data_IF_957306276982
#
_entry.id   IF_957306276982
#
_cell.length_a   1.000
_cell.length_b   1.000
_cell.length_c   1.000
_cell.angle_alpha   90.00
_cell.angle_beta   90.00
_cell.angle_gamma   90.00
#
_symmetry.space_group_name_H-M   'P 1'
#
loop_
_entity.id
_entity.type
_entity.pdbx_description
1 polymer ?
#
# COMPACT_ATOMS: atom_id res chain seq x y z
N UNK A 1 13.20 1.02 26.50
CA UNK A 1 12.05 0.94 25.58
C UNK A 1 11.49 -0.08 25.74
N UNK A 2 9.93 -0.26 25.66
CA UNK A 2 9.07 -1.47 26.04
C UNK A 2 9.26 -1.84 23.86
N UNK A 3 9.18 -2.94 24.03
CA UNK A 3 8.99 -3.37 22.81
C UNK A 3 7.32 -3.70 22.13
N UNK A 4 7.32 -2.39 20.78
CA UNK A 4 6.52 -2.37 20.09
C UNK A 4 5.43 -3.90 19.95
N UNK A 5 4.74 -4.38 21.40
CA UNK A 5 3.85 -5.28 20.83
C UNK A 5 2.86 -4.85 20.01
N UNK A 6 2.71 -5.22 18.40
CA UNK A 6 2.05 -5.10 17.31
C UNK A 6 0.48 -5.85 18.32
N UNK A 7 -0.33 -5.23 18.41
CA UNK A 7 -1.22 -5.16 18.53
C UNK A 7 -2.35 -5.88 17.21
N UNK A 8 -2.67 -6.75 17.63
CA UNK A 8 -2.62 -7.71 15.67
C UNK A 8 -3.79 -6.97 15.22
N UNK A 9 -3.49 -5.93 14.63
CA UNK A 9 -4.15 -5.21 14.08
C UNK A 9 -5.04 -5.93 12.35
N UNK A 10 -6.31 -5.61 12.92
CA UNK A 10 -7.46 -6.56 12.17
C UNK A 10 -6.76 -5.43 10.43
N UNK A 11 -6.04 -6.03 9.93
CA UNK A 11 -5.31 -5.68 8.58
C UNK A 11 -5.20 -6.71 7.63
N UNK A 12 -5.54 -6.82 6.46
CA UNK A 12 -4.70 -7.76 5.85
C UNK A 12 -4.67 -7.65 4.18
N UNK A 13 -3.63 -7.92 3.39
CA UNK A 13 -3.44 -7.70 2.09
C UNK A 13 -4.37 -7.96 1.31
N UNK A 14 -5.06 -7.54 -0.07
CA UNK A 14 -5.94 -8.00 -0.70
C UNK A 14 -5.55 -7.35 -2.01
N UNK A 15 -5.76 -8.50 -3.07
CA UNK A 15 -5.05 -8.18 -4.49
C UNK A 15 -5.86 -7.06 -4.77
N UNK A 16 -5.28 -5.99 -5.77
CA UNK A 16 -6.02 -4.84 -6.31
C UNK A 16 -7.02 -5.36 -7.67
N UNK A 17 -8.07 -5.11 -7.36
CA UNK A 17 -8.98 -5.23 -8.38
C UNK A 17 -9.03 -4.01 -9.56
N UNK A 18 -8.10 -2.87 -9.32
CA UNK A 18 -8.01 -1.37 -10.21
C UNK A 18 -8.94 -0.51 -9.66
N UNK A 19 -9.47 -0.92 -8.35
CA UNK A 19 -10.31 -0.34 -7.95
C UNK A 19 -10.04 -0.31 -6.24
N UNK A 20 -10.01 0.80 -5.62
CA UNK A 20 -9.46 0.89 -4.22
C UNK A 20 -10.88 0.29 -3.18
N UNK A 21 -11.04 -0.62 -2.39
CA UNK A 21 -11.34 -1.18 -1.18
C UNK A 21 -11.88 0.21 -0.46
N UNK A 22 -13.41 -0.08 -0.19
CA UNK A 22 -13.68 1.35 0.82
C UNK A 22 -12.71 1.01 2.54
N UNK A 23 -12.86 -0.10 2.29
CA UNK A 23 -11.93 -0.55 4.11
C UNK A 23 -10.10 -0.26 3.73
N UNK A 24 -10.04 0.30 2.65
CA UNK A 24 -8.46 0.62 1.96
C UNK A 24 -7.92 1.25 4.07
N UNK A 25 -6.57 1.01 4.10
CA UNK A 25 -5.76 1.68 5.30
C UNK A 25 -5.28 2.33 4.23
N UNK A 26 -5.47 3.82 5.00
CA UNK A 26 -4.96 5.20 4.73
C UNK A 26 -3.51 5.05 5.16
N UNK A 27 -2.66 5.27 4.95
CA UNK A 27 -1.30 4.84 5.31
C UNK A 27 -0.79 6.97 5.16
N UNK A 28 -1.36 7.75 4.45
CA UNK A 28 -1.00 9.38 4.52
C UNK A 28 -1.93 9.79 3.29
N UNK A 29 -1.57 11.29 2.98
CA UNK A 29 -1.89 12.27 1.98
C UNK A 29 -0.87 13.13 1.07
N UNK A 30 -1.54 13.54 0.10
CA UNK A 30 -1.46 14.38 -1.07
C UNK A 30 -1.92 15.60 -0.77
N UNK A 31 -1.81 16.66 -0.31
CA UNK A 31 -3.24 17.80 -0.08
C UNK A 31 -4.15 17.12 0.40
N UNK A 32 -5.39 17.30 -0.50
CA UNK A 32 -6.52 16.53 0.07
C UNK A 32 -6.44 14.54 -0.16
N UNK A 33 -5.69 14.55 -1.36
CA UNK A 33 -5.71 13.34 -1.46
C UNK A 33 -5.42 11.99 -0.86
N UNK A 34 -6.42 11.58 -0.21
CA UNK A 34 -5.94 10.22 0.71
C UNK A 34 -4.94 9.14 -0.02
N UNK A 35 -3.92 8.64 0.11
CA UNK A 35 -2.97 7.45 0.23
C UNK A 35 -3.42 6.05 0.74
N UNK A 36 -3.96 5.58 -0.24
CA UNK A 36 -3.55 3.86 0.44
C UNK A 36 -2.36 3.26 0.50
N UNK A 37 -2.24 2.54 1.59
CA UNK A 37 -0.88 1.25 1.26
C UNK A 37 -1.08 0.26 0.11
N UNK A 38 -0.20 -0.06 -0.76
CA UNK A 38 -0.03 -1.03 -1.18
C UNK A 38 1.23 -1.81 -1.19
N UNK A 39 1.14 -3.08 -1.37
CA UNK A 39 2.91 -3.67 -2.03
C UNK A 39 3.03 -4.15 -3.22
N UNK A 40 3.72 -4.23 -3.59
CA UNK A 40 3.84 -4.59 -5.51
C UNK A 40 5.50 -5.49 -5.25
N UNK A 41 5.37 -6.91 -5.88
CA UNK A 41 6.24 -7.43 -6.61
C UNK A 41 7.75 -6.43 -7.87
N UNK A 42 8.81 -6.36 -7.28
CA UNK A 42 9.08 -5.53 -8.52
C UNK A 42 10.79 -6.53 -8.28
N UNK A 43 11.56 -6.66 -9.35
CA UNK A 43 12.84 -6.59 -9.19
C UNK A 43 13.52 -7.55 -8.56
N UNK A 44 12.53 -9.03 -8.05
CA UNK A 44 12.89 -10.08 -6.75
C UNK A 44 12.45 -9.70 -5.75
N UNK A 45 12.17 -8.61 -5.11
CA UNK A 45 11.59 -8.28 -4.21
C UNK A 45 9.93 -7.51 -4.10
N UNK A 46 9.52 -7.41 -2.64
CA UNK A 46 7.99 -6.96 -2.54
C UNK A 46 8.68 -5.36 -1.80
N UNK A 47 8.07 -4.71 -2.51
CA UNK A 47 7.67 -2.79 -2.19
C UNK A 47 6.61 -2.20 -1.50
N UNK A 48 6.83 -1.83 -0.82
CA UNK A 48 5.59 -1.01 -0.12
C UNK A 48 5.50 0.14 -0.90
N UNK A 49 3.95 1.14 -0.98
CA UNK A 49 4.00 1.84 -1.83
C UNK A 49 2.73 2.94 -1.40
N UNK A 50 2.13 3.40 -2.03
CA UNK A 50 0.78 4.66 -2.35
C UNK A 50 0.11 4.20 -3.27
N UNK A 51 -1.18 3.83 -3.07
CA UNK A 51 -2.36 4.11 -4.51
C UNK A 51 -2.08 5.52 -4.57
N UNK A 52 -2.29 5.44 -6.04
CA UNK A 52 -2.45 6.24 -7.02
C UNK A 52 -2.91 6.22 -8.30
N UNK A 53 -4.70 6.74 -8.14
CA UNK A 53 -4.96 6.57 -9.92
C UNK A 53 -5.00 5.13 -10.11
N UNK A 54 -5.50 4.50 -8.92
CA UNK A 54 -5.74 2.91 -9.06
C UNK A 54 -4.64 2.27 -9.20
N UNK A 55 -3.17 2.82 -9.29
CA UNK A 55 -2.40 2.08 -9.54
C UNK A 55 -1.10 2.06 -8.30
N UNK A 56 -0.23 1.13 -7.70
CA UNK A 56 1.06 1.06 -6.70
C UNK A 56 1.81 2.25 -7.44
N UNK A 57 2.16 3.32 -6.70
CA UNK A 57 3.70 3.56 -6.74
C UNK A 57 4.26 3.48 -5.60
N UNK A 58 5.97 2.55 -6.43
CA UNK A 58 6.76 2.28 -5.30
C UNK A 58 8.15 2.64 -5.50
N UNK A 59 8.66 2.61 -4.35
CA UNK A 59 10.89 3.26 -4.62
C UNK A 59 11.01 2.27 -4.96
N UNK A 60 11.92 2.42 -6.08
CA UNK A 60 12.95 1.66 -5.96
C UNK A 60 14.26 2.18 -7.11
N UNK A 61 15.34 2.05 -6.28
CA UNK A 61 16.47 2.40 -7.47
C UNK A 61 16.78 4.19 -7.43
N UNK A 62 16.07 4.79 -6.22
CA UNK A 62 16.00 6.34 -6.83
C UNK A 62 15.02 6.98 -7.26
N UNK A 63 13.79 5.96 -8.02
CA UNK A 63 12.83 5.98 -8.72
C UNK A 63 11.40 5.63 -8.14
N UNK A 64 10.83 6.80 -8.66
CA UNK A 64 8.82 6.04 -8.68
C UNK A 64 8.71 5.09 -9.72
N UNK A 65 8.17 3.84 -9.25
CA UNK A 65 7.97 2.82 -10.08
C UNK A 65 6.45 2.41 -10.05
N UNK A 66 5.81 2.57 -11.49
CA UNK A 66 3.64 2.34 -10.96
C UNK A 66 3.97 1.45 -11.82
N UNK A 67 2.57 -0.04 -11.20
CA UNK A 67 2.59 -1.29 -11.09
C UNK A 67 1.23 -1.24 -10.91
N UNK A 68 0.69 -2.02 -12.03
CA UNK A 68 -0.71 -2.52 -12.08
C UNK A 68 -1.14 -3.76 -11.17
N UNK A 69 -0.25 -4.69 -10.89
CA UNK A 69 -0.54 -5.68 -9.94
C UNK A 69 0.27 -5.61 -9.20
N UNK A 70 -0.76 -5.42 -8.05
CA UNK A 70 -0.80 -5.51 -6.33
C UNK A 70 -1.16 -6.13 -5.63
N UNK A 71 -0.81 -5.56 -4.29
CA UNK A 71 -1.65 -5.62 -3.37
C UNK A 71 -2.19 -4.46 -2.42
N UNK A 72 -3.32 -4.35 -1.66
CA UNK A 72 -3.55 -2.82 -0.76
C UNK A 72 -4.00 -3.44 0.33
N UNK A 73 -3.38 -2.77 1.71
CA UNK A 73 -3.74 -2.83 3.43
C UNK A 73 -5.22 -2.88 3.04
N UNK A 74 -6.27 -3.18 3.49
CA UNK A 74 -7.26 -3.11 4.19
C UNK A 74 -7.76 -3.54 5.50
N UNK A 75 -8.57 -2.65 6.16
CA UNK A 75 -9.12 -3.29 7.40
C UNK A 75 -10.04 -4.69 7.45
N UNK A 76 -9.72 -5.46 8.74
CA UNK A 76 -11.02 -6.23 8.40
C UNK A 76 -12.24 -6.31 8.93
#
# INVERSE_FOLDING_TARGET
NPPLTASSGNVKWAASTGRLPANAFIGGSEGSRKLAVCCAAYQGGTHPGKVVAGKCNIGWGGKEIVLRSFEVLVQR
#
